data_IF_428659333958
#
_entry.id   IF_428659333958
#
_cell.length_a   1.000
_cell.length_b   1.000
_cell.length_c   1.000
_cell.angle_alpha   90.00
_cell.angle_beta   90.00
_cell.angle_gamma   90.00
#
_symmetry.space_group_name_H-M   'P 1'
#
loop_
_entity.id
_entity.type
_entity.pdbx_description
1 polymer ?
#
# COMPACT_ATOMS: atom_id res chain seq x y z
N UNK A 1 -2.34 -12.15 37.24
CA UNK A 1 -2.30 -12.01 35.88
C UNK A 1 -1.14 -10.83 36.21
N UNK A 2 0.42 -10.56 35.78
CA UNK A 2 0.87 -9.10 35.66
C UNK A 2 1.32 -8.92 34.25
N UNK A 3 0.46 -8.26 33.84
CA UNK A 3 0.95 -8.17 32.45
C UNK A 3 1.64 -7.21 32.42
N UNK A 4 3.05 -7.76 31.48
CA UNK A 4 4.47 -6.63 31.92
C UNK A 4 3.97 -5.57 30.74
N UNK A 5 3.64 -4.28 31.13
CA UNK A 5 3.52 -3.23 30.38
C UNK A 5 5.25 -2.31 29.42
N UNK A 6 6.27 -3.48 29.97
CA UNK A 6 7.36 -2.84 29.63
C UNK A 6 8.20 -2.83 28.29
N UNK A 7 7.31 -3.80 27.50
CA UNK A 7 8.08 -4.00 26.37
C UNK A 7 7.51 -3.26 25.08
N UNK A 8 6.48 -2.59 25.97
CA UNK A 8 5.47 -1.96 24.54
C UNK A 8 6.18 -0.21 23.98
N UNK A 9 7.23 0.36 25.09
CA UNK A 9 8.18 1.57 25.15
C UNK A 9 9.47 1.34 24.51
N UNK A 10 9.86 -0.19 24.48
CA UNK A 10 11.14 -0.18 23.74
C UNK A 10 11.44 -0.09 22.24
N UNK A 11 10.17 -0.10 21.36
CA UNK A 11 9.79 0.41 19.81
C UNK A 11 9.09 1.76 19.63
N UNK A 12 9.50 2.82 19.55
CA UNK A 12 9.06 4.11 19.35
C UNK A 12 8.60 4.17 18.05
N UNK A 13 9.59 3.78 17.16
CA UNK A 13 9.48 3.48 15.53
C UNK A 13 8.05 2.29 15.44
N UNK A 14 7.74 1.45 15.87
CA UNK A 14 6.47 0.72 15.65
C UNK A 14 5.56 1.24 15.82
N UNK A 15 5.48 2.33 17.06
CA UNK A 15 4.70 3.34 17.29
C UNK A 15 4.07 4.13 16.32
N UNK A 16 5.22 5.16 15.73
CA UNK A 16 5.50 6.28 15.11
C UNK A 16 4.62 5.45 13.44
N UNK A 17 5.44 4.21 13.27
CA UNK A 17 4.87 3.62 12.05
C UNK A 17 3.34 3.19 12.17
N UNK A 18 2.85 2.75 13.49
CA UNK A 18 1.12 2.54 13.35
C UNK A 18 0.52 3.58 13.10
N UNK A 19 1.24 4.94 13.77
CA UNK A 19 0.02 6.01 13.97
C UNK A 19 0.42 6.81 13.08
N UNK A 20 1.35 6.36 11.97
CA UNK A 20 0.77 7.10 10.59
C UNK A 20 0.33 6.52 9.70
N UNK A 21 0.48 5.42 9.58
CA UNK A 21 -1.08 4.50 8.86
C UNK A 21 -2.17 4.57 8.93
N UNK A 22 -2.51 5.22 10.56
CA UNK A 22 -3.60 5.63 10.79
C UNK A 22 -4.30 6.80 10.29
N UNK A 23 -3.45 7.66 9.80
CA UNK A 23 -3.83 8.94 9.70
C UNK A 23 -4.75 9.35 8.18
N UNK A 24 -4.18 8.36 7.39
CA UNK A 24 -5.31 8.34 5.95
C UNK A 24 -6.42 7.88 6.28
N UNK A 25 -6.83 6.89 7.31
CA UNK A 25 -7.98 6.35 7.22
C UNK A 25 -9.17 7.20 7.66
N UNK A 26 -8.86 8.46 8.36
CA UNK A 26 -10.01 9.57 8.65
C UNK A 26 -10.32 10.38 7.66
N UNK A 27 -9.79 10.48 6.42
CA UNK A 27 -9.88 11.14 5.21
C UNK A 27 -10.45 10.85 4.21
N UNK A 28 -11.44 9.74 4.12
CA UNK A 28 -12.81 9.05 2.96
C UNK A 28 -13.74 8.95 2.88
N UNK A 29 -13.51 10.85 3.08
CA UNK A 29 -14.79 11.51 3.08
C UNK A 29 -16.33 11.28 2.45
N UNK A 30 -17.04 11.08 2.91
CA UNK A 30 -18.53 11.23 2.88
C UNK A 30 -18.67 12.08 1.49
N UNK A 31 -19.43 11.17 0.35
CA UNK A 31 -19.74 12.21 -0.85
C UNK A 31 -21.07 12.84 -1.01
N UNK A 32 -21.13 14.09 -0.66
CA UNK A 32 -22.29 14.73 -0.98
C UNK A 32 -23.15 14.34 -2.07
N UNK A 33 -24.41 13.76 -1.88
CA UNK A 33 -25.04 13.72 -2.95
C UNK A 33 -26.53 14.42 -3.23
N UNK A 34 -26.94 15.05 -4.37
CA UNK A 34 -27.90 15.90 -5.04
C UNK A 34 -29.56 14.88 -4.55
N UNK A 35 -30.38 15.69 -3.56
CA UNK A 35 -31.35 15.18 -3.47
C UNK A 35 -32.46 14.29 -4.21
N UNK A 36 -32.30 12.87 -3.72
CA UNK A 36 -33.48 12.11 -4.35
C UNK A 36 -32.83 11.27 -6.10
N UNK A 37 -31.50 11.64 -6.04
CA UNK A 37 -30.82 10.23 -6.47
C UNK A 37 -29.73 9.32 -5.71
N UNK A 38 -30.14 7.78 -6.00
CA UNK A 38 -29.39 7.30 -5.53
C UNK A 38 -27.54 7.45 -5.78
N UNK A 39 -26.54 7.87 -5.03
CA UNK A 39 -25.40 7.74 -5.08
C UNK A 39 -24.84 6.54 -5.51
N UNK A 40 -23.82 6.30 -6.38
CA UNK A 40 -22.60 5.57 -6.68
C UNK A 40 -21.64 6.05 -5.66
N UNK A 41 -21.82 5.28 -4.87
CA UNK A 41 -20.60 4.59 -3.67
C UNK A 41 -19.13 4.82 -4.26
N UNK A 42 -19.32 4.27 -5.64
CA UNK A 42 -18.17 3.73 -6.48
C UNK A 42 -17.64 4.77 -7.23
N UNK A 43 -18.21 5.48 -7.57
CA UNK A 43 -18.00 6.66 -8.11
C UNK A 43 -17.51 6.86 -10.07
N UNK A 44 -17.72 5.68 -10.30
CA UNK A 44 -17.54 5.22 -11.89
C UNK A 44 -18.43 4.75 -12.57
N UNK A 45 -18.91 5.27 -13.76
CA UNK A 45 -20.06 4.74 -14.40
C UNK A 45 -19.87 3.82 -15.38
N UNK A 46 -18.52 3.42 -15.87
CA UNK A 46 -17.99 2.51 -17.17
C UNK A 46 -17.20 1.92 -16.20
N UNK A 47 -16.81 0.39 -16.83
CA UNK A 47 -16.15 -0.56 -16.71
C UNK A 47 -14.48 0.30 -16.69
N UNK A 48 -13.97 0.58 -17.21
CA UNK A 48 -12.65 1.35 -17.00
C UNK A 48 -12.62 2.10 -16.17
N UNK A 49 -13.64 2.86 -16.09
CA UNK A 49 -13.17 3.97 -14.69
C UNK A 49 -13.12 3.05 -13.88
N UNK A 50 -14.41 2.18 -13.17
CA UNK A 50 -14.14 0.97 -11.95
C UNK A 50 -12.83 0.53 -11.86
N UNK A 51 -11.93 0.03 -13.15
CA UNK A 51 -10.87 -0.14 -12.95
C UNK A 51 -10.07 1.06 -12.14
N UNK A 52 -9.95 1.90 -12.67
CA UNK A 52 -8.68 2.84 -12.50
C UNK A 52 -9.09 3.24 -11.07
N UNK A 53 -10.47 3.12 -10.53
CA UNK A 53 -10.82 3.45 -9.20
C UNK A 53 -10.24 2.59 -8.07
N UNK A 54 -10.41 0.99 -8.28
CA UNK A 54 -9.84 0.15 -7.65
C UNK A 54 -8.19 0.19 -7.67
N UNK A 55 -7.84 0.73 -8.52
CA UNK A 55 -6.24 0.61 -8.47
C UNK A 55 -5.67 1.78 -8.04
N UNK A 56 -6.36 3.06 -7.97
CA UNK A 56 -5.78 4.32 -6.93
C UNK A 56 -6.25 3.38 -5.49
N UNK A 57 -7.33 2.69 -4.87
CA UNK A 57 -7.47 2.25 -4.23
C UNK A 57 -6.60 1.12 -3.51
N UNK A 58 -6.17 0.85 -4.24
CA UNK A 58 -5.34 -0.35 -4.04
C UNK A 58 -3.55 0.22 -4.05
N UNK A 59 -3.25 1.58 -4.45
CA UNK A 59 -2.20 2.03 -4.43
C UNK A 59 -2.19 2.85 -3.01
N UNK A 60 -3.07 3.64 -2.40
CA UNK A 60 -2.99 4.05 -1.39
C UNK A 60 -2.60 3.43 -0.17
N UNK A 61 -3.14 1.98 -0.39
CA UNK A 61 -2.67 0.91 1.10
C UNK A 61 -1.58 0.25 0.46
N UNK A 62 -1.59 -0.04 -0.69
CA UNK A 62 -0.03 -1.25 -1.19
C UNK A 62 1.26 0.18 -1.01
N UNK A 63 1.47 1.24 -1.28
CA UNK A 63 2.72 1.86 -1.34
C UNK A 63 3.29 2.34 0.29
N UNK A 64 2.26 2.28 1.47
CA UNK A 64 2.80 2.27 2.77
C UNK A 64 2.96 0.87 3.15
N UNK A 65 2.47 -0.08 2.54
CA UNK A 65 2.95 -1.55 2.77
C UNK A 65 3.95 -1.98 2.21
N UNK A 66 4.37 -1.37 1.02
CA UNK A 66 5.85 -1.63 0.36
C UNK A 66 6.68 -0.95 1.52
N UNK A 67 6.40 0.33 1.60
CA UNK A 67 7.62 1.23 1.98
C UNK A 67 7.90 -0.02 3.39
N UNK A 68 6.97 0.19 4.25
CA UNK A 68 7.09 -0.91 5.27
C UNK A 68 7.78 -2.45 5.49
N UNK A 69 7.41 -2.92 4.04
CA UNK A 69 8.13 -4.19 3.77
C UNK A 69 9.43 -3.86 3.50
N UNK A 70 9.96 -2.74 2.97
CA UNK A 70 11.19 -2.29 2.68
C UNK A 70 12.22 -2.15 3.78
N UNK A 71 11.74 -1.20 4.54
CA UNK A 71 12.21 -0.90 6.33
C UNK A 71 12.48 -2.38 7.21
N UNK A 72 11.62 -3.00 7.14
CA UNK A 72 11.45 -4.32 7.71
C UNK A 72 12.96 -5.33 7.24
N UNK A 73 12.73 -5.37 5.50
CA UNK A 73 14.18 -6.01 5.06
C UNK A 73 15.34 -5.45 5.29
N UNK A 74 15.45 -4.13 5.32
CA UNK A 74 16.83 -3.26 6.22
C UNK A 74 17.15 -3.56 7.33
N UNK A 75 16.12 -3.81 8.56
CA UNK A 75 16.24 -4.01 9.61
C UNK A 75 16.85 -5.61 10.14
N UNK A 76 16.20 -6.10 9.40
CA UNK A 76 16.74 -7.84 9.13
C UNK A 76 17.77 -7.77 8.60
N UNK A 77 18.27 -7.56 7.66
CA UNK A 77 20.07 -6.72 7.04
C UNK A 77 20.10 -6.41 8.34
N UNK A 78 20.36 -5.71 8.83
CA UNK A 78 21.64 -5.02 9.81
C UNK A 78 21.48 -5.84 11.15
N UNK A 79 20.13 -6.60 11.48
CA UNK A 79 20.25 -7.47 12.34
C UNK A 79 20.93 -8.87 12.28
N UNK A 80 21.42 -9.22 10.92
CA UNK A 80 22.02 -10.33 10.42
C UNK A 80 23.31 -10.69 10.59
N UNK A 81 23.97 -9.40 11.38
CA UNK A 81 25.53 -9.59 10.71
C UNK A 81 26.55 -10.76 11.49
N UNK A 82 26.93 -11.41 11.09
CA UNK A 82 27.02 -12.57 10.98
C UNK A 82 26.66 -14.15 10.87
N UNK A 83 25.54 -14.21 10.66
CA UNK A 83 25.18 -15.10 10.50
C UNK A 83 23.98 -15.45 9.17
N UNK A 84 24.66 -16.44 8.43
CA UNK A 84 24.22 -16.78 7.07
C UNK A 84 23.07 -17.01 6.92
N UNK A 85 22.19 -17.98 7.57
CA UNK A 85 21.12 -18.34 7.70
C UNK A 85 20.46 -16.65 7.71
N UNK A 86 20.15 -16.11 8.44
CA UNK A 86 19.85 -14.93 8.91
C UNK A 86 19.80 -13.72 7.52
N UNK A 87 20.84 -13.70 7.13
CA UNK A 87 21.20 -12.69 5.76
C UNK A 87 21.10 -13.54 4.82
N UNK A 88 20.58 -14.43 4.46
CA UNK A 88 19.86 -15.42 3.42
C UNK A 88 18.12 -15.07 3.57
N UNK A 89 17.48 -14.91 5.08
CA UNK A 89 16.33 -14.67 5.08
C UNK A 89 16.18 -13.15 4.83
N UNK A 90 16.83 -12.32 4.55
CA UNK A 90 17.28 -10.67 4.71
C UNK A 90 16.95 -10.36 3.31
N UNK A 91 17.51 -11.43 2.66
CA UNK A 91 17.85 -10.83 1.22
C UNK A 91 16.81 -11.47 0.64
N UNK A 92 16.05 -12.67 0.90
CA UNK A 92 14.42 -13.02 0.37
C UNK A 92 13.12 -12.11 0.59
N UNK A 93 13.37 -11.28 2.01
CA UNK A 93 12.78 -10.59 2.34
C UNK A 93 12.68 -9.43 1.37
N UNK A 94 13.71 -8.59 0.94
CA UNK A 94 13.91 -7.46 0.03
C UNK A 94 13.67 -8.17 -1.27
N UNK A 95 13.79 -9.24 -1.74
CA UNK A 95 13.66 -9.47 -3.06
C UNK A 95 12.22 -9.87 -3.18
N UNK A 96 11.51 -9.86 -2.37
CA UNK A 96 9.73 -10.20 -2.44
C UNK A 96 9.12 -8.53 -1.98
N UNK A 97 9.89 -8.06 -1.28
CA UNK A 97 9.47 -6.38 -0.89
C UNK A 97 9.60 -5.45 -2.80
N UNK A 98 10.66 -5.79 -3.39
CA UNK A 98 11.34 -5.58 -4.50
C UNK A 98 10.24 -5.73 -5.45
N UNK A 99 9.57 -7.42 -5.75
CA UNK A 99 9.14 -7.63 -6.59
C UNK A 99 7.15 -7.14 -6.30
N UNK A 100 6.89 -7.18 -4.80
CA UNK A 100 5.34 -6.55 -4.98
C UNK A 100 5.54 -5.18 -5.44
N UNK A 101 6.64 -4.35 -5.01
CA UNK A 101 6.58 -2.90 -5.87
C UNK A 101 6.66 -2.55 -7.12
N UNK A 102 7.27 -3.90 -7.90
CA UNK A 102 7.35 -3.65 -8.99
C UNK A 102 6.06 -3.98 -9.77
N UNK A 103 4.59 -5.14 -8.99
CA UNK A 103 3.69 -5.57 -9.15
C UNK A 103 3.06 -4.82 -9.02
N UNK A 104 2.92 -3.40 -8.45
CA UNK A 104 2.10 -2.51 -7.90
C UNK A 104 2.66 -1.21 -9.28
N UNK A 105 3.35 -0.72 -9.31
CA UNK A 105 4.04 0.34 -10.30
C UNK A 105 3.75 -0.64 -11.59
N UNK A 106 4.04 -1.75 -11.87
CA UNK A 106 3.82 -1.96 -13.51
C UNK A 106 1.94 -2.28 -13.66
N UNK A 107 1.55 -3.20 -12.52
CA UNK A 107 -0.11 -2.55 -13.09
C UNK A 107 -0.61 -1.06 -13.45
N UNK A 108 -0.26 -0.12 -12.62
CA UNK A 108 -0.55 0.98 -13.03
C UNK A 108 0.07 1.75 -14.10
N UNK A 109 1.36 1.43 -14.68
CA UNK A 109 1.83 1.57 -15.63
C UNK A 109 1.01 1.26 -16.97
N UNK A 110 0.84 -0.21 -17.05
CA UNK A 110 0.14 -1.01 -17.89
C UNK A 110 -1.47 -0.29 -17.84
N UNK A 111 -2.62 -0.06 -17.12
CA UNK A 111 -3.35 0.56 -16.96
C UNK A 111 -3.79 2.18 -17.59
N UNK A 112 -2.82 2.78 -17.37
CA UNK A 112 -2.64 3.90 -17.60
C UNK A 112 -2.71 3.38 -19.30
N UNK A 113 -1.59 3.27 -19.71
CA UNK A 113 -1.24 2.68 -21.07
C UNK A 113 -2.46 2.28 -22.04
N UNK A 114 -3.11 1.43 -21.59
CA UNK A 114 -4.27 0.57 -22.21
C UNK A 114 -5.40 1.96 -22.16
N UNK A 115 -5.50 3.05 -21.14
CA UNK A 115 -6.31 3.95 -21.09
C UNK A 115 -6.32 4.82 -22.34
N UNK A 116 -5.28 5.24 -22.42
CA UNK A 116 -4.56 6.46 -23.26
C UNK A 116 -4.86 5.73 -24.44
N UNK A 117 -4.27 4.56 -25.14
CA UNK A 117 -4.62 4.14 -26.37
C UNK A 117 -6.00 3.92 -26.86
N UNK A 118 -7.08 3.39 -25.48
CA UNK A 118 -8.68 3.70 -26.26
C UNK A 118 -8.94 4.93 -26.23
N UNK A 119 -8.73 6.12 -25.74
CA UNK A 119 -8.80 7.40 -25.74
C UNK A 119 -8.64 7.89 -27.13
N UNK A 120 -7.34 7.37 -27.77
CA UNK A 120 -6.35 8.22 -28.77
C UNK A 120 -7.30 7.52 -30.28
N UNK A 121 -7.60 6.04 -29.76
CA UNK A 121 -8.66 5.66 -31.22
C UNK A 121 -9.93 6.32 -31.02
N UNK A 122 -10.58 6.98 -29.94
CA UNK A 122 -11.85 7.51 -30.31
C UNK A 122 -12.29 8.66 -30.09
N UNK A 123 -10.76 9.28 -30.77
CA UNK A 123 -10.64 10.68 -31.09
C UNK A 123 -10.48 10.27 -32.69
#
# INVERSE_FOLDING_TARGET
MKFSRKNLYKHPFLFIVLSLSFIPASSFAAKICDPGKLCNPIDSDTIQEFILTFLEGAIKIGIPIVALAIIYSGFLFVSSSGNSEKLGKAKNALLYSVIGAAILLGALAISKLVAETVTGISS
#
